data_IF_315187559573
#
_entry.id   IF_315187559573
#
_cell.length_a   1.000
_cell.length_b   1.000
_cell.length_c   1.000
_cell.angle_alpha   90.00
_cell.angle_beta   90.00
_cell.angle_gamma   90.00
#
_symmetry.space_group_name_H-M   'P 1'
#
loop_
_entity.id
_entity.type
_entity.pdbx_description
1 polymer ?
#
# COMPACT_ATOMS: atom_id res chain seq x y z
N UNK A 1 -17.14 -8.30 6.82
CA UNK A 1 -17.60 -7.78 5.91
C UNK A 1 -18.80 -7.60 6.40
N UNK A 2 -19.87 -8.86 7.32
CA UNK A 2 -20.95 -8.91 7.75
C UNK A 2 -21.65 -7.92 8.49
N UNK A 3 -20.56 -7.24 9.26
CA UNK A 3 -20.94 -5.99 10.14
C UNK A 3 -20.83 -4.70 9.65
N UNK A 4 -21.02 -4.61 8.30
CA UNK A 4 -20.57 -3.21 7.79
C UNK A 4 -19.38 -2.45 7.32
N UNK A 5 -18.41 -3.56 7.93
CA UNK A 5 -16.77 -2.72 8.13
C UNK A 5 -16.89 -2.25 6.35
N UNK A 6 -16.74 -0.77 5.79
CA UNK A 6 -16.16 -0.35 4.76
C UNK A 6 -14.47 -0.20 4.28
N UNK A 7 -13.92 -0.67 5.21
CA UNK A 7 -12.50 -0.47 5.34
C UNK A 7 -11.54 -1.42 5.83
N UNK A 8 -11.03 -2.34 5.51
CA UNK A 8 -9.90 -3.20 5.84
C UNK A 8 -7.93 -2.27 5.50
N UNK A 9 -7.58 -1.99 7.14
CA UNK A 9 -6.05 -2.28 6.99
C UNK A 9 -5.35 -3.33 7.03
N UNK A 10 -4.40 -3.57 6.44
CA UNK A 10 -3.00 -4.34 6.49
C UNK A 10 -3.36 -5.90 6.12
N UNK A 11 -2.80 -6.28 5.04
CA UNK A 11 -3.73 -7.72 5.04
C UNK A 11 -2.84 -9.16 5.56
N UNK A 12 -2.07 -8.89 6.69
CA UNK A 12 -2.31 -9.75 7.59
C UNK A 12 -4.15 -10.29 8.52
N UNK A 13 -4.63 -8.93 8.95
CA UNK A 13 -6.26 -9.36 9.06
C UNK A 13 -6.46 -10.31 8.39
N UNK A 14 -6.82 -10.23 7.06
CA UNK A 14 -7.51 -10.57 5.52
C UNK A 14 -6.69 -12.41 6.03
N UNK A 15 -5.70 -12.51 5.82
CA UNK A 15 -5.03 -13.54 6.09
C UNK A 15 -5.56 -14.50 7.25
N UNK A 16 -5.17 -13.87 8.26
CA UNK A 16 -5.61 -14.40 9.77
C UNK A 16 -7.31 -15.15 9.81
N UNK A 17 -8.10 -14.36 9.33
CA UNK A 17 -9.39 -14.68 8.98
C UNK A 17 -9.81 -15.74 8.56
N UNK A 18 -8.78 -15.82 6.98
CA UNK A 18 -9.37 -16.93 5.99
C UNK A 18 -8.94 -18.39 7.09
N UNK A 19 -7.52 -18.13 7.95
CA UNK A 19 -7.16 -19.56 8.37
C UNK A 19 -7.95 -20.17 9.41
N UNK A 20 -8.81 -19.20 10.14
CA UNK A 20 -9.48 -19.29 11.33
C UNK A 20 -10.78 -19.85 10.46
N UNK A 21 -11.34 -19.04 9.56
CA UNK A 21 -12.28 -20.07 8.77
C UNK A 21 -12.02 -21.28 8.45
N UNK A 22 -10.64 -22.23 7.93
CA UNK A 22 -10.41 -23.27 7.43
C UNK A 22 -10.19 -24.09 9.03
N UNK A 23 -10.22 -23.37 10.37
CA UNK A 23 -10.41 -24.18 11.46
C UNK A 23 -8.33 -24.08 11.55
N UNK A 24 -7.64 -23.36 11.00
CA UNK A 24 -6.73 -23.11 11.36
C UNK A 24 -5.98 -22.30 12.45
N UNK A 25 -4.86 -22.08 12.85
CA UNK A 25 -3.80 -21.50 13.57
C UNK A 25 -3.54 -19.71 12.68
N UNK A 26 -4.25 -18.86 13.36
CA UNK A 26 -4.46 -17.42 12.80
C UNK A 26 -3.03 -16.99 12.91
N UNK A 27 -1.97 -17.51 13.74
CA UNK A 27 -0.42 -17.42 12.89
C UNK A 27 0.65 -18.66 13.54
N UNK A 28 0.65 -19.27 12.29
CA UNK A 28 0.92 -20.83 12.02
C UNK A 28 2.41 -20.45 12.57
N UNK A 29 3.09 -21.10 13.28
CA UNK A 29 4.07 -21.73 14.01
C UNK A 29 5.41 -21.47 13.01
N UNK A 30 6.26 -20.79 12.67
CA UNK A 30 7.59 -20.47 11.41
C UNK A 30 7.01 -20.21 10.56
N UNK A 31 6.10 -19.40 10.22
CA UNK A 31 5.46 -18.70 9.24
C UNK A 31 4.84 -17.84 9.35
N UNK A 32 4.45 -16.46 8.25
CA UNK A 32 3.35 -15.92 8.43
C UNK A 32 1.59 -16.26 8.10
N UNK A 33 1.18 -15.10 8.47
CA UNK A 33 -0.29 -15.74 8.14
C UNK A 33 -0.68 -15.60 6.88
N UNK A 34 -0.18 -14.83 5.59
CA UNK A 34 -0.10 -14.60 4.39
C UNK A 34 0.52 -15.86 3.81
N UNK A 35 1.35 -15.96 4.27
CA UNK A 35 2.22 -17.69 3.66
C UNK A 35 1.45 -19.26 3.76
N UNK A 36 0.67 -18.57 4.91
CA UNK A 36 -0.14 -19.91 5.33
C UNK A 36 -1.73 -20.18 4.70
N UNK A 37 -2.34 -19.29 4.05
CA UNK A 37 -3.72 -18.76 3.87
C UNK A 37 -3.86 -19.96 2.35
N UNK A 38 -5.03 -20.24 2.26
CA UNK A 38 -5.05 -20.52 1.25
C UNK A 38 -6.06 -19.56 0.24
N UNK A 39 -5.27 -19.58 -1.46
CA UNK A 39 -5.60 -18.73 -2.28
C UNK A 39 -7.12 -19.28 -3.10
N UNK A 40 -7.40 -20.66 -3.11
CA UNK A 40 -8.87 -20.84 -3.47
C UNK A 40 -9.60 -20.14 -2.46
N UNK A 41 -9.55 -19.35 -1.47
CA UNK A 41 -10.54 -18.57 -0.38
C UNK A 41 -10.70 -17.47 -1.04
N UNK A 42 -9.91 -16.95 -1.70
CA UNK A 42 -9.47 -15.74 -2.21
C UNK A 42 -11.28 -15.06 -3.13
N UNK A 43 -11.56 -15.98 -4.34
CA UNK A 43 -12.45 -15.43 -5.02
C UNK A 43 -14.04 -15.27 -4.21
N UNK A 44 -14.04 -16.26 -3.65
CA UNK A 44 -15.69 -15.78 -2.50
C UNK A 44 -15.60 -14.79 -2.04
N UNK A 45 -14.16 -14.53 -1.04
CA UNK A 45 -14.30 -12.91 -0.45
C UNK A 45 -14.04 -12.09 -1.25
N UNK A 46 -13.34 -12.14 -2.21
CA UNK A 46 -13.56 -11.02 -3.22
C UNK A 46 -14.77 -10.40 -3.68
N UNK A 47 -15.66 -11.48 -3.95
CA UNK A 47 -16.46 -11.30 -4.69
C UNK A 47 -17.76 -10.48 -3.28
N UNK A 48 -17.27 -10.99 -2.72
CA UNK A 48 -18.50 -10.71 -1.07
C UNK A 48 -17.57 -8.80 -1.02
N UNK A 49 -16.53 -8.76 -0.68
CA UNK A 49 -15.84 -7.31 -0.67
C UNK A 49 -15.75 -6.04 -1.68
N UNK A 50 -16.09 -6.92 -3.21
CA UNK A 50 -16.69 -6.21 -3.87
C UNK A 50 -18.04 -5.58 -4.07
N UNK A 51 -18.81 -6.64 -3.63
CA UNK A 51 -20.47 -6.45 -3.64
C UNK A 51 -20.49 -5.26 -2.29
N UNK A 52 -19.81 -5.60 -1.39
CA UNK A 52 -20.34 -4.74 -0.40
C UNK A 52 -19.08 -3.28 -0.37
N UNK A 53 -19.31 -2.88 -1.49
CA UNK A 53 -17.58 -1.15 -1.62
C UNK A 53 -16.61 -1.10 -0.29
N UNK A 54 -16.04 -2.59 -0.29
CA UNK A 54 -15.20 -2.48 0.53
C UNK A 54 -13.37 -2.59 0.22
N UNK A 55 -12.98 -0.90 0.77
CA UNK A 55 -11.52 -0.32 0.46
C UNK A 55 -10.59 -0.99 1.19
N UNK A 56 -9.35 -1.77 0.23
CA UNK A 56 -8.20 -2.40 0.66
C UNK A 56 -6.84 -1.31 0.50
N UNK A 57 -6.59 -1.52 2.17
CA UNK A 57 -5.11 -0.63 2.49
C UNK A 57 -4.53 -1.35 2.68
N UNK A 58 -3.46 -1.97 1.74
CA UNK A 58 -1.86 -2.76 1.97
C UNK A 58 -1.26 -2.54 2.83
N UNK A 59 -0.74 -1.40 3.36
CA UNK A 59 0.18 -1.07 3.81
C UNK A 59 1.53 -2.04 3.40
N UNK A 60 1.87 -1.82 2.29
CA UNK A 60 2.89 -2.42 1.41
C UNK A 60 4.91 -2.14 2.17
N UNK A 61 4.61 -1.11 1.89
CA UNK A 61 5.66 -0.68 2.32
C UNK A 61 6.57 -0.96 3.83
N UNK A 62 5.08 -1.23 4.30
CA UNK A 62 5.75 -1.39 6.15
C UNK A 62 6.43 -2.91 6.49
N UNK A 63 5.76 -3.92 5.17
CA UNK A 63 6.01 -5.08 5.39
C UNK A 63 6.62 -5.82 4.22
N UNK A 64 6.45 -5.43 3.28
CA UNK A 64 7.38 -6.01 2.02
C UNK A 64 8.13 -5.12 1.53
N UNK A 65 8.58 -3.71 1.35
CA UNK A 65 9.91 -3.43 1.05
C UNK A 65 11.03 -3.94 0.58
N UNK A 66 11.45 -4.78 1.80
CA UNK A 66 12.61 -5.87 1.70
C UNK A 66 12.12 -6.88 0.01
N UNK A 67 11.38 -6.92 -0.33
CA UNK A 67 10.88 -8.23 -1.50
C UNK A 67 11.05 -7.67 -2.74
N UNK A 68 11.32 -6.15 -3.17
CA UNK A 68 11.51 -5.54 -3.92
C UNK A 68 12.60 -5.50 -4.51
N UNK A 69 13.45 -5.55 -5.73
CA UNK A 69 14.45 -4.78 -6.11
C UNK A 69 14.80 -3.51 -6.31
N UNK A 70 13.29 -2.50 -5.86
CA UNK A 70 13.72 -0.90 -5.49
C UNK A 70 13.99 -0.95 -4.82
N UNK A 71 14.45 -1.66 -3.69
CA UNK A 71 15.18 -1.65 -2.50
C UNK A 71 16.05 -0.14 -2.13
N UNK A 72 17.47 -1.14 -3.85
CA UNK A 72 18.24 -0.06 -3.66
C UNK A 72 17.66 1.21 -4.02
N UNK A 73 17.00 1.77 -4.80
CA UNK A 73 16.52 2.92 -5.68
C UNK A 73 16.41 3.68 -4.15
N UNK A 74 15.68 3.22 -3.16
CA UNK A 74 15.01 4.13 -2.16
C UNK A 74 15.57 3.91 -0.83
N UNK A 75 17.02 3.10 -1.00
CA UNK A 75 18.02 3.66 -0.12
C UNK A 75 19.05 4.56 -0.65
N UNK A 76 19.33 4.66 -1.53
CA UNK A 76 19.84 5.38 -2.51
C UNK A 76 19.48 7.24 -1.83
N UNK A 77 17.92 6.89 -2.37
CA UNK A 77 17.12 8.40 -2.00
C UNK A 77 16.74 8.50 -0.65
N UNK A 78 17.10 7.65 -0.02
CA UNK A 78 16.58 8.21 1.54
C UNK A 78 18.25 8.70 1.95
N UNK A 79 19.51 7.93 1.58
CA UNK A 79 20.65 8.60 1.82
C UNK A 79 20.77 9.71 1.24
N UNK A 80 20.53 10.31 0.17
CA UNK A 80 19.97 12.25 -0.24
C UNK A 80 19.51 12.93 1.22
N UNK A 81 18.27 11.92 1.43
CA UNK A 81 17.20 12.84 2.52
C UNK A 81 17.96 13.04 3.91
N UNK A 82 18.58 12.46 3.97
CA UNK A 82 19.40 12.33 5.64
C UNK A 82 20.51 13.28 5.55
N UNK A 83 20.55 14.19 4.55
CA UNK A 83 21.45 15.13 4.46
C UNK A 83 20.98 16.46 4.25
N UNK A 84 19.44 16.45 3.48
CA UNK A 84 18.71 17.42 3.21
C UNK A 84 18.46 18.58 4.44
N UNK A 85 19.21 19.61 4.43
CA UNK A 85 18.87 20.97 5.18
C UNK A 85 17.46 20.62 5.51
N UNK A 86 16.38 20.93 4.69
CA UNK A 86 15.12 21.51 5.06
C UNK A 86 14.61 20.36 6.15
N UNK A 87 15.28 18.93 6.19
CA UNK A 87 14.73 17.66 7.32
C UNK A 87 15.64 17.80 8.51
N UNK A 88 16.22 19.12 8.48
CA UNK A 88 17.09 19.01 9.66
C UNK A 88 16.14 18.63 11.10
N UNK A 89 14.65 19.14 11.19
CA UNK A 89 14.27 19.31 12.45
C UNK A 89 13.88 17.99 12.53
N UNK A 90 13.99 16.84 11.79
CA UNK A 90 14.06 15.10 11.87
C UNK A 90 14.95 14.54 12.67
N UNK A 91 15.01 14.29 14.00
CA UNK A 91 15.82 13.74 14.77
C UNK A 91 16.31 12.86 14.44
N UNK A 92 18.32 13.04 14.57
CA UNK A 92 19.54 11.98 14.05
C UNK A 92 18.55 10.33 13.70
N UNK A 93 18.26 9.89 14.92
CA UNK A 93 18.20 8.18 14.97
C UNK A 93 16.92 8.04 14.43
N UNK A 94 15.69 8.91 13.91
CA UNK A 94 15.21 8.80 13.02
C UNK A 94 15.45 8.51 11.44
N UNK A 95 16.49 9.45 11.27
CA UNK A 95 16.88 9.80 10.09
C UNK A 95 18.07 8.19 9.54
N UNK A 96 18.44 7.79 10.83
CA UNK A 96 19.49 6.99 10.63
C UNK A 96 18.74 5.25 10.33
N UNK A 97 17.39 5.09 10.84
CA UNK A 97 16.18 4.00 10.12
C UNK A 97 16.40 4.18 8.97
N UNK A 98 16.35 5.45 8.06
CA UNK A 98 15.35 5.29 7.09
C UNK A 98 16.76 4.42 5.61
N UNK A 99 18.21 4.57 5.90
CA UNK A 99 19.17 3.83 5.59
C UNK A 99 19.14 2.30 5.44
N UNK A 100 18.52 1.87 6.98
CA UNK A 100 18.54 0.68 7.81
C UNK A 100 18.08 -0.83 6.16
N UNK A 101 18.90 -1.03 6.48
CA UNK A 101 18.44 -2.50 5.27
C UNK A 101 17.48 -2.89 5.82
N UNK A 102 16.10 -3.13 4.82
CA UNK A 102 15.17 -4.13 5.24
C UNK A 102 15.60 -5.58 5.15
N UNK A 103 14.69 -6.06 6.25
CA UNK A 103 14.74 -7.91 5.92
C UNK A 103 14.57 -8.15 5.08
N UNK A 104 14.61 -9.67 5.28
CA UNK A 104 14.08 -10.18 3.84
C UNK A 104 12.66 -10.50 3.57
N UNK A 105 11.79 -10.34 2.11
CA UNK A 105 10.69 -10.08 2.30
C UNK A 105 10.24 -11.27 3.01
N UNK A 106 8.97 -10.68 3.21
CA UNK A 106 8.30 -12.01 4.40
C UNK A 106 7.48 -12.66 3.54
N UNK A 107 7.45 -13.81 4.41
CA UNK A 107 6.75 -15.25 3.58
C UNK A 107 4.91 -14.37 3.13
N UNK A 108 4.80 -15.54 2.49
CA UNK A 108 3.58 -14.58 1.86
C UNK A 108 3.21 -13.49 0.83
N UNK A 109 4.28 -13.12 0.49
CA UNK A 109 4.47 -11.48 -0.92
C UNK A 109 3.27 -12.29 -1.74
N UNK A 110 3.95 -13.40 -2.33
CA UNK A 110 3.30 -13.76 -3.41
C UNK A 110 1.75 -14.19 -3.45
N UNK A 111 0.85 -14.95 -2.17
CA UNK A 111 -0.22 -14.46 -1.93
C UNK A 111 -0.73 -13.25 -1.89
N UNK A 112 -0.03 -12.07 -1.42
CA UNK A 112 -0.67 -10.84 -1.26
C UNK A 112 -0.92 -10.30 -2.71
N UNK A 113 0.36 -10.16 -3.45
CA UNK A 113 0.41 -9.86 -4.59
C UNK A 113 -1.11 -10.42 -5.55
N UNK A 114 -0.97 -11.82 -5.20
CA UNK A 114 -2.17 -12.55 -6.25
C UNK A 114 -3.93 -12.06 -5.44
N UNK A 115 -3.82 -11.68 -4.23
CA UNK A 115 -4.88 -11.03 -3.57
C UNK A 115 -5.43 -9.61 -3.91
N UNK A 116 -4.54 -8.80 -4.20
CA UNK A 116 -4.48 -7.66 -4.67
C UNK A 116 -4.98 -7.57 -6.04
N UNK A 117 -3.70 -8.20 -6.72
CA UNK A 117 -4.36 -8.37 -8.03
C UNK A 117 -5.84 -8.93 -8.33
N UNK A 118 -6.32 -9.88 -7.76
CA UNK A 118 -7.42 -10.10 -8.41
C UNK A 118 -8.78 -9.60 -8.04
N UNK A 119 -8.16 -9.14 -6.53
CA UNK A 119 -9.10 -7.95 -6.15
C UNK A 119 -9.35 -6.48 -6.78
N UNK A 120 -8.37 -6.28 -7.18
CA UNK A 120 -8.44 -4.69 -8.28
C UNK A 120 -8.86 -5.37 -9.80
N UNK A 121 -9.16 -6.81 -10.34
CA UNK A 121 -9.59 -7.21 -11.55
C UNK A 121 -11.46 -7.32 -10.97
N UNK A 122 -11.42 -7.74 -10.23
CA UNK A 122 -12.71 -7.62 -9.78
C UNK A 122 -13.77 -6.22 -9.56
N UNK A 123 -12.74 -5.33 -9.47
CA UNK A 123 -12.97 -3.82 -9.38
C UNK A 123 -13.19 -3.29 -8.47
N UNK A 124 -12.24 -3.96 -7.36
CA UNK A 124 -11.99 -3.36 -6.03
C UNK A 124 -11.29 -2.22 -5.52
N UNK A 125 -11.64 -1.62 -4.61
CA UNK A 125 -10.51 -0.55 -4.61
C UNK A 125 -10.05 -0.80 -3.91
N UNK A 126 -8.15 -0.04 -4.04
CA UNK A 126 -6.29 -0.44 -3.34
C UNK A 126 -6.38 0.56 -2.69
N UNK A 127 -6.25 1.29 -1.32
CA UNK A 127 -5.48 2.31 -1.07
C UNK A 127 -4.24 2.28 -1.43
N UNK A 128 -3.49 3.78 -1.89
CA UNK A 128 -1.94 3.49 -1.40
C UNK A 128 -1.87 4.57 -0.10
N UNK A 129 -1.94 3.88 0.98
CA UNK A 129 -1.16 4.12 2.03
C UNK A 129 -0.25 3.47 2.79
N UNK A 130 0.37 4.50 4.09
CA UNK A 130 1.15 3.82 4.22
C UNK A 130 2.08 3.71 5.58
N UNK A 131 0.61 4.21 6.34
CA UNK A 131 0.55 3.80 7.90
C UNK A 131 1.91 4.86 8.92
N UNK A 132 2.40 5.46 7.89
CA UNK A 132 3.23 6.58 8.41
C UNK A 132 2.79 6.98 9.72
N UNK A 133 3.80 7.12 10.73
CA UNK A 133 3.86 7.59 12.47
C UNK A 133 3.55 6.17 12.82
N UNK A 134 3.33 4.98 12.49
CA UNK A 134 3.70 3.78 13.14
C UNK A 134 4.87 3.61 13.46
N UNK A 135 5.64 3.76 12.45
CA UNK A 135 7.10 3.21 12.58
C UNK A 135 8.34 3.94 11.91
N UNK A 136 9.59 4.31 12.51
CA UNK A 136 10.72 5.54 12.02
C UNK A 136 11.09 5.04 10.57
N UNK A 137 10.99 3.99 10.28
CA UNK A 137 11.71 3.31 9.04
C UNK A 137 10.64 4.09 8.05
N UNK A 138 9.40 4.21 8.24
CA UNK A 138 8.56 4.84 7.16
C UNK A 138 8.86 6.36 6.65
N UNK A 139 9.50 6.57 5.52
CA UNK A 139 9.82 7.93 5.35
C UNK A 139 8.52 9.10 4.87
N UNK A 140 7.87 9.86 5.42
CA UNK A 140 6.91 10.23 4.88
C UNK A 140 7.08 11.17 3.84
N UNK A 141 5.92 10.86 3.06
CA UNK A 141 5.95 11.35 1.41
C UNK A 141 6.45 10.26 0.74
N UNK A 142 7.71 10.38 0.66
CA UNK A 142 8.31 9.27 -0.44
C UNK A 142 7.71 7.70 -0.03
N UNK A 143 7.41 7.23 0.98
CA UNK A 143 7.29 6.10 1.27
C UNK A 143 5.66 5.61 0.21
N UNK A 144 4.98 6.94 0.50
CA UNK A 144 3.75 6.55 -0.75
C UNK A 144 4.05 6.54 -2.16
N UNK A 145 4.93 6.86 -2.60
CA UNK A 145 5.36 6.82 -3.78
C UNK A 145 6.09 5.42 -3.85
N UNK A 146 6.73 4.76 -3.29
CA UNK A 146 6.83 3.16 -2.80
C UNK A 146 5.75 2.26 -2.50
N UNK A 147 4.66 2.66 -2.25
CA UNK A 147 3.60 2.04 -2.05
C UNK A 147 2.66 1.79 -3.35
N UNK A 148 2.57 2.84 -4.14
CA UNK A 148 2.19 2.91 -5.53
C UNK A 148 2.57 2.02 -6.22
N UNK A 149 4.17 2.13 -6.20
CA UNK A 149 5.26 1.07 -7.39
C UNK A 149 4.67 0.15 -6.85
N UNK A 150 4.63 -0.86 -5.14
CA UNK A 150 4.59 -1.83 -5.27
C UNK A 150 3.44 -2.00 -5.31
N UNK A 151 2.34 -1.74 -5.40
CA UNK A 151 0.89 -2.07 -5.83
C UNK A 151 1.14 -1.96 -7.77
N UNK A 152 2.22 -1.07 -8.72
CA UNK A 152 2.17 -1.38 -10.18
C UNK A 152 2.81 -3.31 -9.86
N UNK A 153 3.58 -3.34 -8.99
CA UNK A 153 4.77 -4.23 -9.38
C UNK A 153 3.56 -5.29 -9.09
N UNK A 154 2.47 -5.63 -9.04
CA UNK A 154 1.53 -6.61 -8.96
C UNK A 154 1.02 -6.74 -9.91
N UNK A 155 0.86 -6.18 -10.75
CA UNK A 155 0.26 -6.12 -12.47
C UNK A 155 -0.63 -4.79 -12.50
N UNK A 156 -1.31 -4.00 -11.30
CA UNK A 156 -2.37 -3.66 -11.29
C UNK A 156 -2.12 -2.30 -11.76
N UNK A 157 -2.88 -1.93 -12.63
CA UNK A 157 -2.35 -0.71 -13.97
C UNK A 157 -2.06 0.75 -12.30
N UNK A 158 -1.48 1.57 -13.06
CA UNK A 158 -0.77 2.69 -12.52
C UNK A 158 -1.74 3.59 -12.05
N UNK A 159 -2.63 3.79 -13.02
CA UNK A 159 -4.40 4.25 -13.04
C UNK A 159 -4.67 4.42 -11.40
N UNK A 160 -4.91 2.84 -11.34
CA UNK A 160 -5.63 2.61 -10.46
C UNK A 160 -4.82 2.70 -9.00
N UNK A 161 -3.61 2.70 -8.85
CA UNK A 161 -2.61 3.64 -7.54
C UNK A 161 -2.32 4.80 -7.55
N UNK A 162 -2.70 5.43 -8.66
CA UNK A 162 -2.96 7.04 -8.49
C UNK A 162 -4.23 7.32 -8.03
N UNK A 163 -5.32 6.71 -8.29
CA UNK A 163 -6.54 6.81 -7.92
C UNK A 163 -6.72 6.13 -6.07
N UNK A 164 -6.14 5.18 -5.66
CA UNK A 164 -5.70 4.66 -4.56
C UNK A 164 -5.06 6.30 -4.02
N UNK A 165 -4.05 7.00 -3.68
CA UNK A 165 -3.57 7.81 -3.42
C UNK A 165 -4.35 9.53 -3.43
N UNK A 166 -5.51 8.87 -4.40
CA UNK A 166 -6.13 10.49 -4.46
C UNK A 166 -7.57 10.06 -4.16
N UNK A 167 -8.17 9.88 -5.32
CA UNK A 167 -9.90 9.87 -5.54
C UNK A 167 -10.23 8.96 -4.11
N UNK A 168 -9.99 7.90 -4.28
CA UNK A 168 -10.45 6.57 -3.46
C UNK A 168 -10.10 7.06 -1.89
N UNK A 169 -8.86 7.61 -1.74
CA UNK A 169 -8.91 8.19 -0.52
C UNK A 169 -9.44 9.18 -0.21
N UNK A 170 -9.87 9.99 -1.03
CA UNK A 170 -10.74 11.06 -0.69
C UNK A 170 -12.34 10.32 -0.14
N UNK A 171 -12.86 9.35 -1.56
CA UNK A 171 -13.93 8.60 -1.09
C UNK A 171 -13.86 8.07 0.32
N UNK A 172 -12.92 7.67 1.26
CA UNK A 172 -12.86 7.01 2.19
C UNK A 172 -12.88 7.91 3.12
N UNK A 173 -12.54 9.08 3.15
CA UNK A 173 -12.59 9.98 4.08
C UNK A 173 -14.36 10.94 4.31
N UNK A 174 -14.91 10.69 2.99
CA UNK A 174 -16.41 10.99 2.25
C UNK A 174 -15.62 13.01 2.32
N UNK A 175 -15.07 13.03 1.39
CA UNK A 175 -14.36 14.36 0.89
C UNK A 175 -14.76 14.68 -0.97
N UNK A 176 -14.89 13.28 -1.31
CA UNK A 176 -14.42 13.20 -2.53
C UNK A 176 -15.17 14.37 -3.31
N UNK A 177 -16.37 15.18 -2.68
CA UNK A 177 -17.03 16.17 -2.99
C UNK A 177 -15.56 17.27 -3.61
N UNK A 178 -15.18 17.71 -2.86
CA UNK A 178 -13.82 18.56 -2.44
C UNK A 178 -12.46 18.13 -3.06
N UNK A 179 -12.33 16.46 -2.92
CA UNK A 179 -10.64 16.89 -3.53
C UNK A 179 -10.89 15.24 -4.34
N UNK A 180 -9.55 14.67 -4.29
CA UNK A 180 -9.12 13.62 -5.30
C UNK A 180 -9.09 13.83 -6.38
N UNK A 181 -9.74 14.29 -7.19
CA UNK A 181 -10.06 14.91 -8.72
C UNK A 181 -10.08 15.89 -9.36
N UNK A 182 -9.37 16.08 -10.63
CA UNK A 182 -9.40 17.30 -11.17
C UNK A 182 -10.54 17.83 -12.07
N UNK A 183 -11.47 18.37 -11.26
CA UNK A 183 -12.64 18.88 -11.62
C UNK A 183 -13.63 20.22 -11.45
N UNK A 184 -14.59 20.84 -12.15
CA UNK A 184 -14.97 22.00 -11.77
C UNK A 184 -15.61 21.90 -10.28
N UNK A 185 -15.43 22.90 -9.47
CA UNK A 185 -15.68 22.79 -8.68
C UNK A 185 -15.15 22.71 -7.11
N UNK A 186 -14.07 21.37 -7.39
CA UNK A 186 -13.64 21.14 -6.14
C UNK A 186 -12.26 22.03 -5.87
N UNK A 187 -11.38 21.62 -4.89
CA UNK A 187 -10.32 22.71 -4.65
C UNK A 187 -9.28 22.26 -5.37
N UNK A 188 -8.46 23.25 -5.59
CA UNK A 188 -7.30 23.40 -6.63
C UNK A 188 -5.98 22.72 -6.22
N UNK A 189 -6.00 21.74 -5.31
CA UNK A 189 -4.94 21.03 -5.20
C UNK A 189 -4.32 20.26 -6.29
N UNK A 190 -3.08 20.59 -6.41
CA UNK A 190 -2.18 19.46 -7.92
C UNK A 190 -0.89 19.12 -7.69
N UNK A 191 -0.99 18.13 -7.27
CA UNK A 191 0.61 17.84 -8.00
C UNK A 191 1.27 17.74 -9.66
N UNK A 192 2.50 18.56 -9.91
CA UNK A 192 2.89 18.55 -11.04
C UNK A 192 3.82 17.78 -11.09
N UNK A 193 4.05 16.45 -11.83
CA UNK A 193 4.89 15.22 -11.78
C UNK A 193 5.76 15.78 -13.72
N UNK A 194 6.99 15.45 -13.81
CA UNK A 194 7.97 15.46 -14.73
C UNK A 194 7.76 14.22 -14.97
N UNK A 195 7.34 14.06 -16.20
CA UNK A 195 7.04 12.40 -16.86
C UNK A 195 5.38 12.27 -17.03
N UNK A 196 5.70 10.69 -17.54
CA UNK A 196 4.13 9.96 -17.11
C UNK A 196 4.27 8.87 -16.27
N UNK A 197 3.26 9.35 -15.15
CA UNK A 197 3.19 8.47 -14.47
C UNK A 197 2.51 7.57 -14.81
N UNK A 198 1.48 7.12 -15.67
CA UNK A 198 0.95 6.10 -16.34
C UNK A 198 1.77 4.89 -17.34
N UNK A 199 2.94 5.37 -17.53
CA UNK A 199 3.62 4.88 -18.26
C UNK A 199 4.56 4.01 -17.30
N UNK A 200 5.32 5.13 -16.31
CA UNK A 200 6.09 4.61 -14.88
C UNK A 200 5.73 5.61 -13.70
N UNK A 201 5.31 4.69 -12.74
CA UNK A 201 4.71 4.96 -11.76
C UNK A 201 5.66 6.22 -10.80
N UNK A 202 7.07 5.46 -11.51
CA UNK A 202 8.20 5.88 -10.46
C UNK A 202 8.70 7.29 -10.71
N UNK A 203 8.00 7.64 -12.24
CA UNK A 203 7.95 9.82 -12.46
C UNK A 203 7.36 10.09 -11.06
N UNK A 204 5.96 9.59 -10.08
CA UNK A 204 5.95 10.79 -9.22
C UNK A 204 6.59 11.22 -8.14
N UNK A 205 7.80 10.24 -7.76
CA UNK A 205 9.20 11.10 -7.42
C UNK A 205 9.41 12.44 -7.44
N UNK A 206 9.47 12.90 -8.98
CA UNK A 206 10.21 13.78 -9.75
C UNK A 206 9.02 14.98 -9.74
#
# INVERSE_FOLDING_TARGET
VDMGMKHMEHMDTMARALLVQEGKEPRPAGTTSEAAVNPKLFPPLIAEMVEQQVYVNGTLVLSWSGGTERWKDQAALAATLVKDPNLAVVPADVKATWTREPGRARAGYANIALFLKQFSDAGGKILAATDTGCCTQIIPGLSLHYEMQMITDFGIAPMKAIQGATLWAAEVIGQEKDLGSVEPGKLADFTIIEGDPLADIGATKN
#
